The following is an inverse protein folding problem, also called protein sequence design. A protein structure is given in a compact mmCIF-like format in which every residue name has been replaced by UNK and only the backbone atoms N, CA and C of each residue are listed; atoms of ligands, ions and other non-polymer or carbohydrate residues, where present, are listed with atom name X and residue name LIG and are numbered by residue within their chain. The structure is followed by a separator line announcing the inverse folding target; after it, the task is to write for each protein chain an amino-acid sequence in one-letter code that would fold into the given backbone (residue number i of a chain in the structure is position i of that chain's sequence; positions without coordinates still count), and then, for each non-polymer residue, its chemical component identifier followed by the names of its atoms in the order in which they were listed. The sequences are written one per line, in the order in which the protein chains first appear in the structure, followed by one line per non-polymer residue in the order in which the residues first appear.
data_IF_706172905969
#
_entry.id   IF_706172905969
#
_cell.length_a   1.000
_cell.length_b   1.000
_cell.length_c   1.000
_cell.angle_alpha   90.00
_cell.angle_beta   90.00
_cell.angle_gamma   90.00
#
_symmetry.space_group_name_H-M   'P 1'
#
loop_
_entity.id
_entity.type
_entity.pdbx_description
1 polymer ?
#
# COMPACT_ATOMS: atom_id res chain seq x y z
N UNK A 1 -10.32 7.54 -2.71
CA UNK A 1 -10.55 5.66 -2.29
C UNK A 1 -9.61 5.32 -3.55
N UNK A 2 -9.59 5.16 -4.83
CA UNK A 2 -8.84 4.09 -5.69
C UNK A 2 -7.50 4.80 -6.54
N UNK A 3 -7.07 5.52 -5.68
CA UNK A 3 -5.34 5.79 -6.38
C UNK A 3 -4.82 4.18 -6.28
N UNK A 4 -4.07 4.36 -7.36
CA UNK A 4 -3.04 3.22 -7.89
C UNK A 4 -2.24 2.82 -6.73
N UNK A 5 -1.58 3.56 -5.82
CA UNK A 5 -0.63 3.24 -4.91
C UNK A 5 -1.64 3.12 -3.83
N UNK A 6 -2.93 3.11 -3.27
CA UNK A 6 -3.49 3.06 -2.58
C UNK A 6 -2.90 3.84 -1.16
N UNK A 7 -2.81 3.82 0.59
CA UNK A 7 -2.89 5.05 1.53
C UNK A 7 -1.87 5.05 1.31
N UNK A 8 -0.92 3.52 1.82
CA UNK A 8 0.60 3.28 1.88
C UNK A 8 1.05 2.02 1.42
N UNK A 9 1.90 1.99 0.13
CA UNK A 9 1.92 1.23 -1.12
C UNK A 9 3.04 0.26 -0.42
N UNK A 10 3.96 0.46 0.65
CA UNK A 10 5.08 0.33 0.98
C UNK A 10 4.26 -1.58 2.35
N UNK A 11 2.79 -1.08 2.41
CA UNK A 11 2.84 -2.38 3.47
C UNK A 11 1.70 -3.11 2.73
N UNK A 12 1.26 -2.85 1.30
CA UNK A 12 0.10 -4.13 0.24
C UNK A 12 -0.62 -3.32 -0.57
N UNK A 13 -1.22 -4.22 -1.66
CA UNK A 13 -2.03 -3.15 -2.34
C UNK A 13 -3.45 -4.02 -2.25
N UNK A 14 -4.05 -4.24 -1.14
CA UNK A 14 -5.21 -4.40 -0.78
C UNK A 14 -5.43 -3.63 0.96
N UNK A 15 -6.52 -3.02 0.88
CA UNK A 15 -6.67 -2.45 2.24
C UNK A 15 -8.14 -2.19 2.80
N UNK A 16 -8.04 -2.07 4.07
CA UNK A 16 -9.34 -1.66 4.28
C UNK A 16 -9.20 -0.25 4.70
N UNK A 17 -10.47 0.60 4.31
CA UNK A 17 -10.93 2.09 4.90
C UNK A 17 -11.67 2.11 6.02
N UNK A 18 -11.43 2.07 6.96
CA UNK A 18 -12.24 2.43 8.54
C UNK A 18 -13.27 3.72 8.05
N UNK A 19 -14.33 3.62 9.00
CA UNK A 19 -14.98 4.95 9.27
C UNK A 19 -14.55 5.76 10.44
N UNK A 20 -14.44 6.66 9.87
CA UNK A 20 -13.52 8.07 10.61
C UNK A 20 -13.58 7.78 11.95
N UNK A 21 -14.59 7.24 12.49
CA UNK A 21 -14.86 7.26 14.19
C UNK A 21 -13.92 6.97 14.55
N UNK A 22 -13.28 5.51 14.11
CA UNK A 22 -11.54 4.65 14.72
C UNK A 22 -10.75 5.63 14.87
N UNK A 23 -10.63 7.00 13.96
CA UNK A 23 -9.63 7.49 14.55
C UNK A 23 -9.48 7.98 16.05
N UNK A 24 -10.31 8.69 16.24
CA UNK A 24 -10.71 8.92 17.68
C UNK A 24 -10.41 7.58 19.02
N UNK A 25 -9.83 6.42 18.82
CA UNK A 25 -9.38 5.30 19.42
C UNK A 25 -8.46 5.26 18.96
N UNK A 26 -7.53 6.22 18.16
CA UNK A 26 -6.20 5.79 17.40
C UNK A 26 -5.13 7.01 17.86
N UNK A 27 -3.82 6.39 17.94
CA UNK A 27 -2.72 7.27 18.19
C UNK A 27 -2.10 7.52 16.75
N UNK A 28 -1.21 8.52 16.58
CA UNK A 28 -0.71 8.70 15.01
C UNK A 28 0.82 9.20 15.57
N UNK A 29 1.64 8.58 14.47
CA UNK A 29 3.05 9.16 14.68
C UNK A 29 3.76 9.30 13.29
N UNK A 30 4.15 10.41 12.39
CA UNK A 30 4.68 10.33 11.66
C UNK A 30 5.67 9.29 11.24
N UNK A 31 5.75 8.71 10.63
CA UNK A 31 6.77 7.37 9.64
C UNK A 31 6.21 6.17 10.67
N UNK A 32 7.30 5.60 11.06
CA UNK A 32 7.15 3.65 11.72
C UNK A 32 7.44 4.29 13.25
N UNK A 33 6.21 3.91 13.88
CA UNK A 33 5.81 3.81 15.57
C UNK A 33 6.86 3.04 16.43
N UNK A 34 7.56 2.30 15.45
CA UNK A 34 8.95 1.24 16.01
C UNK A 34 9.56 1.66 16.87
N UNK A 35 10.24 3.07 15.38
CA UNK A 35 11.63 3.78 15.54
C UNK A 35 11.02 4.46 17.11
N UNK A 36 10.02 4.47 17.83
CA UNK A 36 9.47 5.30 18.62
C UNK A 36 10.00 6.94 18.37
N UNK A 37 9.54 7.55 17.42
CA UNK A 37 9.63 8.95 16.67
C UNK A 37 8.86 9.56 18.28
N UNK A 38 9.69 11.26 18.15
CA UNK A 38 8.83 12.43 19.25
C UNK A 38 7.54 12.59 18.87
N UNK A 39 7.69 12.72 17.53
CA UNK A 39 6.23 13.02 16.94
C UNK A 39 4.87 11.95 17.08
N UNK A 40 4.77 12.79 18.10
CA UNK A 40 2.95 11.25 18.07
C UNK A 40 2.07 12.21 18.39
N UNK A 41 0.83 11.98 18.25
CA UNK A 41 -0.60 12.61 18.73
C UNK A 41 -1.79 11.51 19.11
N UNK A 42 -2.98 12.42 18.94
CA UNK A 42 -4.18 11.94 18.97
C UNK A 42 -4.96 12.35 17.85
N UNK A 43 -6.37 11.95 17.97
CA UNK A 43 -7.21 12.33 16.84
C UNK A 43 -7.50 14.11 17.31
N UNK A 44 -7.77 13.96 18.83
CA UNK A 44 -7.82 15.62 19.32
C UNK A 44 -6.56 16.58 19.32
N UNK A 45 -5.42 16.00 19.31
CA UNK A 45 -3.62 16.63 19.44
C UNK A 45 -2.91 15.96 18.47
N UNK A 46 -3.30 16.72 17.20
CA UNK A 46 -2.79 16.42 15.90
C UNK A 46 -1.08 17.02 15.86
N UNK A 47 -0.93 18.15 16.39
CA UNK A 47 0.29 19.35 16.06
C UNK A 47 1.35 18.70 16.00
N UNK A 48 1.38 17.80 16.77
CA UNK A 48 3.15 17.34 16.31
C UNK A 48 3.14 16.52 15.07
N UNK A 49 2.18 15.77 14.48
CA UNK A 49 1.99 15.35 13.05
C UNK A 49 2.50 16.42 11.68
N UNK A 50 1.19 17.29 12.83
CA UNK A 50 1.30 18.22 11.46
C UNK A 50 2.89 19.24 11.54
N UNK A 51 3.75 19.43 12.71
CA UNK A 51 4.99 20.06 12.83
C UNK A 51 5.98 18.45 12.24
N UNK A 52 5.82 17.67 11.87
CA UNK A 52 6.16 17.20 11.29
C UNK A 52 6.54 17.14 9.88
N UNK A 53 4.98 16.87 9.32
CA UNK A 53 4.91 17.41 8.02
C UNK A 53 5.25 19.00 7.63
N UNK A 54 5.09 19.87 8.42
CA UNK A 54 5.52 21.36 7.84
C UNK A 54 7.38 21.14 7.86
N UNK A 55 7.59 20.34 8.85
CA UNK A 55 9.16 20.17 8.52
C UNK A 55 10.10 19.55 7.91
N UNK A 56 8.81 18.41 7.26
CA UNK A 56 9.30 17.76 5.59
C UNK A 56 9.14 18.43 4.54
N UNK A 57 8.23 18.89 4.43
CA UNK A 57 7.52 20.30 3.54
C UNK A 57 8.74 21.55 3.32
N UNK A 58 9.13 21.73 4.36
CA UNK A 58 9.98 22.70 4.25
C UNK A 58 11.50 22.00 4.04
N UNK A 59 12.33 21.15 4.58
CA UNK A 59 13.45 19.93 3.95
C UNK A 59 13.31 19.45 3.02
N UNK A 60 12.46 19.07 2.44
CA UNK A 60 12.31 18.35 1.63
C UNK A 60 11.58 18.49 0.14
N UNK A 61 10.94 19.40 0.51
CA UNK A 61 9.89 20.15 -0.45
C UNK A 61 9.19 18.55 -0.96
N UNK A 62 8.63 18.13 0.08
CA UNK A 62 7.74 16.88 -0.17
C UNK A 62 6.98 16.69 1.58
N UNK A 63 5.73 16.24 1.14
CA UNK A 63 5.04 15.91 2.35
C UNK A 63 4.03 14.56 1.89
N UNK A 64 3.63 13.30 2.10
CA UNK A 64 3.01 12.06 2.01
C UNK A 64 2.69 11.62 1.09
N UNK A 65 3.84 11.91 -0.03
CA UNK A 65 3.79 11.36 -1.26
C UNK A 65 3.59 12.92 -2.68
N UNK A 66 3.49 13.87 -2.09
CA UNK A 66 3.47 14.83 -2.64
C UNK A 66 4.70 15.65 -2.62
N UNK A 67 5.37 15.56 -4.55
CA UNK A 67 6.39 16.22 -4.82
C UNK A 67 6.25 17.72 -4.49
N UNK A 68 7.27 18.60 -4.71
CA UNK A 68 6.79 19.99 -4.81
C UNK A 68 6.02 20.37 -3.87
N UNK A 69 6.21 20.18 -2.40
CA UNK A 69 5.06 20.51 -1.87
C UNK A 69 6.27 21.35 -0.71
N UNK A 70 5.75 22.69 -0.35
CA UNK A 70 6.46 23.44 0.49
C UNK A 70 5.60 24.25 1.51
N UNK A 71 5.98 24.62 3.21
CA UNK A 71 5.11 24.69 4.27
C UNK A 71 3.84 25.60 3.22
N UNK A 72 3.87 26.57 2.33
CA UNK A 72 2.52 27.42 2.64
C UNK A 72 2.03 26.76 1.86
N UNK A 73 2.16 25.57 0.91
CA UNK A 73 1.45 24.81 -0.20
C UNK A 73 0.92 23.92 0.44
N UNK A 74 1.32 23.20 1.79
CA UNK A 74 1.03 22.21 2.62
C UNK A 74 -0.75 22.84 2.91
N UNK A 75 0.01 23.98 4.05
CA UNK A 75 -1.35 24.85 4.78
C UNK A 75 -2.35 25.07 3.60
N UNK A 76 -2.25 25.32 2.19
CA UNK A 76 -3.18 25.66 1.47
C UNK A 76 -4.23 24.50 1.06
N UNK A 77 -3.35 23.39 1.27
CA UNK A 77 -3.89 22.33 0.85
C UNK A 77 -4.88 21.64 1.83
N UNK A 78 -4.56 22.02 3.01
CA UNK A 78 -4.89 21.36 4.00
C UNK A 78 -6.23 22.21 4.11
N UNK A 79 -6.57 23.58 4.06
CA UNK A 79 -7.83 24.09 3.57
C UNK A 79 -8.41 23.67 3.13
N UNK A 80 -8.07 23.16 2.03
CA UNK A 80 -8.70 22.31 1.17
C UNK A 80 -9.54 21.17 0.79
N UNK A 81 -9.23 20.85 2.28
CA UNK A 81 -9.34 18.96 2.44
C UNK A 81 -10.69 18.50 2.58
N UNK A 82 -11.43 19.86 2.65
CA UNK A 82 -13.16 19.32 2.23
C UNK A 82 -13.54 19.63 0.62
N UNK A 83 -12.74 20.48 0.21
CA UNK A 83 -13.12 20.07 -1.39
C UNK A 83 -12.97 18.81 -2.01
N UNK A 84 -14.06 18.47 -3.15
CA UNK A 84 -14.00 17.67 -4.26
C UNK A 84 -12.73 16.97 -4.64
N UNK A 85 -12.12 15.70 -4.34
CA UNK A 85 -11.25 15.74 -4.43
C UNK A 85 -11.01 14.91 -6.17
N UNK A 86 -10.44 15.10 -7.32
CA UNK A 86 -10.56 15.35 -8.46
C UNK A 86 -10.01 13.34 -8.58
N UNK A 87 -10.99 12.78 -9.00
CA UNK A 87 -11.03 11.19 -9.38
C UNK A 87 -9.60 10.57 -8.91
N UNK A 88 -9.04 10.00 -8.21
CA UNK A 88 -8.23 9.53 -7.02
C UNK A 88 -7.57 8.11 -8.21
N UNK A 89 -8.41 7.25 -8.82
CA UNK A 89 -8.21 6.29 -9.74
C UNK A 89 -7.16 7.26 -11.11
N UNK A 90 -7.59 8.18 -11.40
CA UNK A 90 -6.52 8.75 -12.98
C UNK A 90 -5.69 9.19 -11.84
N UNK A 91 -5.27 9.51 -10.91
CA UNK A 91 -3.77 10.45 -10.71
C UNK A 91 -2.72 9.19 -10.84
N UNK A 92 -1.15 10.00 -10.92
CA UNK A 92 -0.07 9.33 -11.64
C UNK A 92 0.11 8.52 -9.82
N UNK A 93 0.66 7.82 -10.09
CA UNK A 93 1.41 7.00 -8.94
C UNK A 93 2.38 7.50 -8.19
N UNK A 94 2.31 8.24 -6.96
CA UNK A 94 3.59 8.81 -6.02
C UNK A 94 4.62 8.14 -5.97
N UNK A 95 4.47 6.82 -6.23
CA UNK A 95 5.33 5.82 -5.78
C UNK A 95 6.38 5.50 -4.16
N UNK A 96 5.56 6.36 -3.43
CA UNK A 96 5.95 6.97 -1.93
C UNK A 96 5.89 5.37 -1.33
N UNK A 97 7.09 5.08 -0.80
CA UNK A 97 7.55 3.81 -0.04
C UNK A 97 7.75 4.20 1.43
N UNK A 98 8.54 5.29 1.69
CA UNK A 98 8.99 5.74 2.93
C UNK A 98 8.24 7.02 3.81
N UNK A 99 7.06 8.02 3.00
CA UNK A 99 6.44 8.89 3.96
C UNK A 99 4.95 8.45 4.18
N UNK A 100 4.61 8.40 5.17
CA UNK A 100 3.30 7.92 5.94
C UNK A 100 3.17 8.44 7.08
N UNK A 101 1.55 8.76 7.78
CA UNK A 101 1.48 8.60 8.93
C UNK A 101 0.75 7.41 8.78
N UNK A 102 1.50 6.60 10.57
CA UNK A 102 1.00 5.73 10.67
C UNK A 102 0.31 5.81 11.66
N UNK A 103 -0.92 4.82 11.27
CA UNK A 103 -2.20 5.17 13.18
C UNK A 103 -1.96 3.72 13.30
N UNK A 104 -1.77 4.11 14.96
CA UNK A 104 -1.89 2.66 15.65
C UNK A 104 -3.30 2.78 16.57
N UNK A 105 -4.35 1.92 16.13
CA UNK A 105 -5.89 1.59 16.28
C UNK A 105 -5.55 0.89 17.82
N UNK A 106 -6.33 1.41 19.25
CA UNK A 106 -6.15 0.78 20.11
C UNK A 106 -7.62 -0.03 20.22
N UNK A 107 -7.69 -1.67 20.45
CA UNK A 107 -8.36 -2.33 21.02
C UNK A 107 -8.98 -3.06 19.31
N UNK A 108 -9.86 -3.56 19.41
CA UNK A 108 -10.36 -4.65 18.06
C UNK A 108 -10.50 -4.04 17.34
N UNK A 109 -10.50 -4.42 15.87
CA UNK A 109 -11.13 -3.51 14.78
C UNK A 109 -12.10 -4.84 13.49
N UNK A 110 -13.57 -4.33 14.23
CA UNK A 110 -14.81 -4.96 13.59
C UNK A 110 -15.03 -5.05 11.96
N UNK A 111 -15.03 -6.56 11.28
CA UNK A 111 -15.15 -5.16 10.12
C UNK A 111 -16.35 -5.23 9.93
N UNK A 112 -17.38 -5.25 10.82
CA UNK A 112 -18.45 -5.35 10.50
C UNK A 112 -19.26 -3.25 10.51
N UNK A 113 -18.57 -3.23 12.14
CA UNK A 113 -18.53 -1.82 12.68
C UNK A 113 -17.69 -0.66 12.35
N UNK A 114 -16.21 -1.32 11.93
CA UNK A 114 -15.55 -0.38 11.94
C UNK A 114 -15.04 -0.54 10.51
N UNK A 115 -15.01 -1.19 9.43
CA UNK A 115 -14.92 -1.08 8.02
C UNK A 115 -15.90 -0.60 7.26
N UNK A 116 -15.67 0.51 6.01
CA UNK A 116 -16.55 1.16 5.32
C UNK A 116 -16.07 0.22 3.78
N UNK A 117 -15.14 0.47 3.68
CA UNK A 117 -14.50 -0.23 2.42
C UNK A 117 -13.37 -1.24 2.35
N UNK A 118 -13.49 -2.25 1.23
CA UNK A 118 -12.46 -3.27 0.83
C UNK A 118 -12.00 -2.78 -0.37
N UNK A 119 -10.63 -2.02 -0.89
CA UNK A 119 -9.95 -2.34 -1.85
C UNK A 119 -9.30 -3.05 -2.27
N UNK A 120 -9.11 -3.85 -3.44
CA UNK A 120 -8.09 -4.98 -3.44
C UNK A 120 -7.60 -4.73 -5.14
N UNK A 121 -6.54 -5.18 -4.81
CA UNK A 121 -5.18 -5.61 -6.32
C UNK A 121 -5.98 -6.35 -7.16
N UNK A 122 -6.47 -5.91 -8.10
CA UNK A 122 -6.98 -6.68 -9.72
C UNK A 122 -6.28 -7.84 -10.08
N UNK A 123 -4.87 -8.20 -9.41
CA UNK A 123 -4.69 -9.67 -9.31
C UNK A 123 -4.91 -10.71 -8.68
N UNK A 124 -6.00 -10.67 -7.91
CA UNK A 124 -6.90 -11.12 -7.00
C UNK A 124 -8.14 -11.44 -7.52
N UNK A 125 -8.31 -10.85 -8.91
CA UNK A 125 -9.75 -11.33 -9.59
C UNK A 125 -9.14 -12.98 -10.18
N UNK A 126 -10.70 -13.92 -9.67
CA UNK A 126 -11.24 -15.10 -10.01
C UNK A 126 -9.82 -15.99 -9.37
N UNK A 127 -8.83 -15.39 -8.54
CA UNK A 127 -8.13 -16.27 -7.51
C UNK A 127 -9.46 -16.78 -6.18
N UNK A 128 -8.99 -18.04 -5.46
CA UNK A 128 -8.96 -18.16 -4.20
C UNK A 128 -9.55 -17.11 -3.12
N UNK A 129 -8.22 -15.90 -2.64
CA UNK A 129 -8.17 -15.42 -2.38
C UNK A 129 -9.20 -14.41 -2.52
N UNK A 130 -9.04 -13.66 -4.24
CA UNK A 130 -10.60 -13.02 -4.47
C UNK A 130 -11.66 -13.55 -3.60
N UNK A 131 -12.19 -14.44 -4.40
CA UNK A 131 -13.22 -14.86 -4.06
C UNK A 131 -13.72 -15.00 -2.36
N UNK A 132 -12.61 -15.26 -1.29
CA UNK A 132 -12.57 -15.17 0.14
C UNK A 132 -12.65 -13.98 0.26
N UNK A 133 -12.31 -12.50 -0.12
CA UNK A 133 -12.09 -11.24 -0.02
C UNK A 133 -13.92 -10.67 -0.74
N UNK A 134 -14.36 -11.66 -1.64
CA UNK A 134 -15.76 -10.95 -1.94
C UNK A 134 -16.78 -11.43 -0.95
N UNK A 135 -16.43 -12.83 -0.80
CA UNK A 135 -17.30 -13.39 0.38
C UNK A 135 -17.28 -13.08 1.70
N UNK A 136 -16.10 -11.98 2.53
CA UNK A 136 -16.02 -11.13 3.39
C UNK A 136 -16.85 -9.98 2.82
N UNK A 137 -16.94 -9.30 1.94
CA UNK A 137 -17.22 -7.56 1.60
C UNK A 137 -18.83 -8.70 1.83
N UNK A 138 -19.31 -9.16 1.07
CA UNK A 138 -20.97 -9.60 1.29
C UNK A 138 -21.29 -9.90 2.84
N UNK A 139 -20.67 -10.84 3.50
CA UNK A 139 -20.91 -11.05 4.73
C UNK A 139 -21.18 -10.48 5.77
N UNK A 140 -20.34 -8.93 5.60
CA UNK A 140 -20.04 -7.71 6.71
C UNK A 140 -21.10 -6.91 5.93
N UNK A 141 -21.24 -6.41 4.67
CA UNK A 141 -22.05 -5.48 3.94
C UNK A 141 -20.71 -4.14 3.57
N UNK A 142 -19.74 -5.01 3.16
CA UNK A 142 -18.49 -3.90 2.90
C UNK A 142 -18.54 -3.64 1.32
N UNK A 143 -18.40 -2.47 1.07
CA UNK A 143 -18.40 -2.23 0.16
C UNK A 143 -17.36 -2.51 -0.68
N UNK A 144 -17.26 -3.12 -1.81
CA UNK A 144 -15.84 -3.37 -2.35
C UNK A 144 -15.38 -3.12 -3.79
N UNK A 145 -14.33 -2.94 -3.61
CA UNK A 145 -13.84 -1.83 -5.10
C UNK A 145 -12.20 -2.61 -5.37
N UNK A 146 -12.24 -2.69 -6.40
CA UNK A 146 -10.67 -2.78 -6.75
C UNK A 146 -10.20 -1.36 -7.70
N UNK A 147 -8.64 -1.42 -7.30
CA UNK A 147 -7.80 -0.72 -8.23
C UNK A 147 -7.39 -0.75 -9.27
N UNK A 148 -6.26 0.06 -9.57
CA UNK A 148 -5.41 -0.67 -10.46
C UNK A 148 -4.49 -1.26 -10.38
N UNK A 149 -3.81 -1.36 -9.29
CA UNK A 149 -2.82 -2.50 -9.29
C UNK A 149 -1.00 -2.13 -9.59
N UNK A 150 -0.69 -3.43 -9.34
CA UNK A 150 0.59 -2.64 -10.81
C UNK A 150 1.10 -4.22 -11.17
N UNK A 151 1.98 -3.79 -12.40
CA UNK A 151 2.38 -5.24 -13.45
C UNK A 151 3.50 -4.85 -13.84
N UNK A 152 5.01 -5.26 -13.68
CA UNK A 152 6.19 -5.85 -13.85
C UNK A 152 6.73 -6.54 -15.09
N UNK A 153 6.94 -6.45 -15.81
CA UNK A 153 8.06 -7.26 -17.10
C UNK A 153 9.12 -7.68 -16.34
N UNK A 154 9.61 -8.96 -16.11
CA UNK A 154 10.97 -9.68 -15.57
C UNK A 154 12.08 -8.70 -15.92
N UNK A 155 12.18 -8.27 -17.65
CA UNK A 155 13.43 -7.44 -18.34
C UNK A 155 13.47 -6.41 -17.72
N UNK A 156 12.57 -5.47 -16.94
CA UNK A 156 12.16 -4.30 -16.48
C UNK A 156 12.73 -4.20 -15.16
N UNK A 157 13.09 -5.57 -14.49
CA UNK A 157 13.32 -5.51 -13.11
C UNK A 157 14.88 -5.15 -12.70
N UNK A 158 14.85 -3.75 -12.74
CA UNK A 158 16.22 -3.04 -12.00
C UNK A 158 17.08 -3.91 -11.34
N UNK A 159 18.35 -3.89 -12.13
CA UNK A 159 19.80 -4.74 -10.56
C UNK A 159 20.01 -3.43 -9.93
N UNK A 160 19.74 -2.31 -9.54
CA UNK A 160 20.55 -1.61 -8.82
C UNK A 160 19.41 -0.75 -7.66
N UNK A 161 18.17 -1.68 -7.59
CA UNK A 161 17.28 -1.09 -6.74
C UNK A 161 16.72 -2.81 -5.77
N UNK A 162 16.84 -2.64 -4.33
CA UNK A 162 17.09 -3.16 -3.15
C UNK A 162 17.62 -4.25 -3.40
N UNK A 163 18.79 -4.44 -4.35
CA UNK A 163 19.74 -5.95 -4.29
C UNK A 163 19.83 -6.00 -5.89
N UNK A 164 21.25 -6.83 -6.21
CA UNK A 164 21.08 -7.23 -7.76
C UNK A 164 20.37 -9.09 -7.69
N UNK A 165 19.91 -9.32 -6.58
CA UNK A 165 18.82 -10.93 -6.73
C UNK A 165 17.77 -10.18 -7.33
N UNK A 166 17.22 -8.95 -7.34
CA UNK A 166 15.49 -9.01 -7.40
C UNK A 166 15.21 -9.67 -9.15
N UNK A 167 16.32 -9.25 -9.41
CA UNK A 167 16.04 -9.74 -11.23
C UNK A 167 15.72 -11.33 -11.52
N UNK A 168 16.73 -12.18 -10.81
CA UNK A 168 16.70 -13.36 -10.44
C UNK A 168 15.70 -13.75 -10.25
N UNK A 169 15.06 -13.17 -8.94
CA UNK A 169 13.74 -13.89 -7.69
C UNK A 169 12.82 -13.49 -8.52
N UNK A 170 12.14 -12.33 -9.31
CA UNK A 170 11.03 -11.92 -10.46
C UNK A 170 11.34 -13.22 -11.19
N UNK A 171 12.44 -13.76 -12.27
CA UNK A 171 12.05 -14.19 -13.14
C UNK A 171 11.67 -15.89 -12.67
N UNK A 172 11.88 -16.15 -11.59
CA UNK A 172 11.60 -17.23 -10.85
C UNK A 172 10.04 -17.43 -10.49
N UNK A 173 9.58 -15.85 -9.91
CA UNK A 173 8.46 -16.65 -9.47
C UNK A 173 7.21 -15.52 -10.77
N UNK A 174 7.53 -15.39 -12.05
CA UNK A 174 7.32 -15.14 -12.92
C UNK A 174 5.76 -16.10 -13.35
N UNK A 175 5.01 -15.58 -14.53
CA UNK A 175 4.58 -15.92 -15.20
C UNK A 175 3.91 -14.98 -16.33
N UNK A 176 4.06 -15.43 -17.60
CA UNK A 176 3.79 -14.98 -18.54
C UNK A 176 4.42 -14.16 -19.20
N UNK A 177 6.18 -13.88 -18.27
CA UNK A 177 7.07 -13.27 -18.27
C UNK A 177 6.73 -11.47 -17.20
N UNK A 178 5.70 -11.89 -16.37
CA UNK A 178 5.74 -10.61 -15.59
C UNK A 178 5.42 -11.28 -14.17
N UNK A 179 5.62 -10.20 -13.13
CA UNK A 179 5.16 -9.99 -11.68
C UNK A 179 4.38 -9.26 -11.30
N UNK A 180 2.89 -9.83 -10.33
CA UNK A 180 2.12 -8.96 -9.67
C UNK A 180 1.98 -9.40 -8.44
N UNK A 181 1.29 -8.71 -7.32
CA UNK A 181 0.85 -9.07 -5.92
C UNK A 181 0.61 -10.16 -5.82
N UNK A 182 -0.17 -10.68 -6.72
CA UNK A 182 -0.50 -12.03 -6.52
C UNK A 182 0.59 -13.03 -6.48
N UNK A 183 1.39 -12.77 -7.24
CA UNK A 183 2.51 -13.72 -7.64
C UNK A 183 3.23 -13.67 -6.76
N UNK A 184 3.71 -12.71 -5.97
CA UNK A 184 4.59 -12.50 -5.16
C UNK A 184 3.90 -13.03 -3.57
N UNK A 185 2.96 -12.44 -3.57
CA UNK A 185 2.04 -13.79 -2.41
C UNK A 185 2.38 -15.30 -2.68
N UNK A 186 1.48 -15.33 -3.72
CA UNK A 186 1.85 -16.75 -3.91
C UNK A 186 2.94 -17.67 -3.69
N UNK A 187 4.14 -16.70 -3.75
CA UNK A 187 5.38 -16.81 -3.34
C UNK A 187 6.45 -17.40 -2.11
N UNK A 188 5.48 -16.02 -1.34
CA UNK A 188 5.65 -16.31 0.26
C UNK A 188 4.73 -17.62 0.59
N UNK A 189 3.40 -17.87 0.00
CA UNK A 189 2.51 -18.60 0.44
C UNK A 189 3.78 -20.43 0.44
N UNK A 190 4.30 -20.36 -0.67
CA UNK A 190 4.85 -21.47 -1.18
C UNK A 190 6.10 -21.79 -0.09
N UNK A 191 6.82 -20.46 0.06
CA UNK A 191 8.33 -20.55 0.58
C UNK A 191 7.92 -20.95 2.08
N UNK A 192 6.26 -21.03 2.91
CA UNK A 192 6.07 -21.33 4.17
C UNK A 192 5.67 -22.82 3.85
N UNK A 193 5.28 -23.65 2.55
CA UNK A 193 4.82 -24.58 2.62
C UNK A 193 5.85 -25.34 2.15
N UNK A 194 6.48 -25.36 1.24
CA UNK A 194 7.66 -25.78 0.97
C UNK A 194 9.02 -25.02 0.99
N UNK A 195 9.57 -25.20 2.43
CA UNK A 195 11.13 -24.00 2.61
C UNK A 195 12.34 -24.88 1.57
N UNK A 196 11.79 -26.19 2.03
CA UNK A 196 13.79 -26.72 1.31
C UNK A 196 13.40 -26.27 -0.52
N UNK A 197 12.62 -25.84 -1.08
CA UNK A 197 12.50 -25.78 -2.55
C UNK A 197 13.18 -24.65 -2.54
N UNK A 198 13.41 -23.40 -2.15
CA UNK A 198 13.84 -21.87 -2.02
C UNK A 198 15.34 -22.12 -1.08
N UNK A 199 15.89 -23.25 -0.59
CA UNK A 199 17.37 -23.44 0.29
C UNK A 199 18.62 -22.75 -0.85
N UNK A 200 18.16 -22.59 -1.84
CA UNK A 200 19.23 -22.35 -2.83
C UNK A 200 19.27 -20.74 -3.30
N UNK A 201 18.34 -20.57 -2.20
CA UNK A 201 18.39 -18.36 -2.06
C UNK A 201 18.44 -18.48 -0.94
N UNK A 202 18.96 -19.36 0.41
CA UNK A 202 19.04 -19.16 1.38
C UNK A 202 17.82 -19.33 2.54
N UNK A 203 17.95 -18.92 3.71
CA UNK A 203 16.77 -19.17 4.42
C UNK A 203 15.40 -18.98 4.61
N UNK A 204 14.63 -19.00 4.98
CA UNK A 204 13.02 -18.86 5.12
C UNK A 204 13.40 -17.18 5.45
N UNK A 205 13.93 -16.74 6.33
CA UNK A 205 13.61 -15.34 6.43
C UNK A 205 14.05 -14.28 5.65
N UNK A 206 15.44 -14.55 5.02
CA UNK A 206 16.37 -14.36 4.10
C UNK A 206 15.43 -14.12 3.15
N UNK A 207 15.10 -14.85 2.41
CA UNK A 207 13.58 -14.91 1.33
C UNK A 207 12.60 -14.09 1.41
N UNK A 208 11.93 -14.43 2.78
CA UNK A 208 10.70 -13.85 3.20
C UNK A 208 11.16 -12.25 2.73
N UNK A 209 12.26 -11.81 3.05
CA UNK A 209 13.00 -10.28 3.05
C UNK A 209 13.33 -10.00 1.54
N UNK A 210 13.89 -11.12 0.85
CA UNK A 210 14.01 -10.86 -0.58
C UNK A 210 12.72 -10.56 -1.26
N UNK A 211 11.39 -11.09 -0.98
CA UNK A 211 10.27 -11.01 -1.44
C UNK A 211 9.50 -9.50 -0.85
N UNK A 212 9.59 -9.29 0.31
CA UNK A 212 8.85 -8.03 0.77
C UNK A 212 9.95 -7.05 -0.31
N UNK A 213 11.36 -6.96 -0.40
CA UNK A 213 12.11 -6.35 -1.57
C UNK A 213 11.37 -6.09 -3.02
N UNK A 214 11.18 -7.15 -3.57
CA UNK A 214 10.73 -7.27 -4.61
C UNK A 214 8.99 -6.25 -4.85
N UNK A 215 8.60 -6.85 -3.73
CA UNK A 215 7.20 -5.96 -3.54
C UNK A 215 7.72 -4.49 -3.66
N UNK A 216 8.59 -3.80 -2.91
CA UNK A 216 9.00 -2.65 -3.08
C UNK A 216 9.28 -2.13 -4.89
N UNK A 217 10.35 -3.13 -5.40
CA UNK A 217 10.43 -2.74 -6.69
C UNK A 217 9.15 -2.99 -7.39
N UNK A 218 8.12 -3.69 -7.75
CA UNK A 218 6.60 -3.58 -7.98
C UNK A 218 6.04 -2.26 -8.15
N UNK A 219 6.39 -2.13 -6.67
CA UNK A 219 5.83 -0.89 -6.49
C UNK A 219 6.16 0.83 -6.75
N UNK A 220 7.55 0.50 -7.10
CA UNK A 220 8.65 1.67 -7.61
C UNK A 220 8.48 1.92 -9.30
N UNK A 221 8.47 0.35 -9.74
CA UNK A 221 8.88 0.44 -11.64
C UNK A 221 7.65 -0.04 -12.04
N UNK A 222 6.41 -1.00 -11.66
CA UNK A 222 5.70 -1.94 -12.21
C UNK A 222 4.41 -0.64 -12.34
N UNK A 223 3.78 -0.82 -13.90
CA UNK A 223 3.11 0.11 -14.34
C UNK A 223 1.31 -0.53 -13.76
N UNK A 224 0.14 0.47 -13.85
CA UNK A 224 -0.81 0.02 -13.52
C UNK A 224 -1.37 -0.94 -14.16
N UNK A 225 -2.02 -1.67 -14.25
CA UNK A 225 -3.28 -2.37 -14.48
C UNK A 225 -4.18 -1.46 -15.58
N UNK A 226 -4.00 -1.22 -16.99
CA UNK A 226 -5.42 -0.67 -17.68
C UNK A 226 -5.97 -1.59 -17.89
N UNK A 227 -7.56 -1.17 -16.82
CA UNK A 227 -8.93 -2.29 -16.88
C UNK A 227 -9.32 -1.34 -18.03
N UNK A 228 -10.29 -2.03 -18.54
CA UNK A 228 -11.70 -1.43 -19.10
C UNK A 228 -12.43 -0.85 -18.04
N UNK A 229 -13.15 0.46 -18.24
CA UNK A 229 -14.20 0.90 -16.97
C UNK A 229 -15.41 0.35 -17.12
N UNK A 230 -15.77 -0.89 -16.18
CA UNK A 230 -16.68 -1.55 -16.19
C UNK A 230 -17.18 -1.71 -14.57
N UNK A 231 -17.47 0.11 -14.43
CA UNK A 231 -18.72 -0.35 -13.25
C UNK A 231 -20.15 -1.35 -13.96
N UNK A 232 -19.94 -2.38 -13.04
CA UNK A 232 -21.34 -2.94 -12.84
C UNK A 232 -21.43 -3.17 -11.52
N UNK A 233 -22.68 -1.99 -11.61
CA UNK A 233 -23.68 -1.90 -10.45
C UNK A 233 -24.93 -1.21 -11.14
N UNK A 234 -25.72 -2.43 -10.84
CA UNK A 234 -27.23 -1.56 -9.39
C UNK A 234 -26.57 -2.46 -8.37
#
# INVERSE_FOLDING_TARGET
MLHPDGPAPRFGSCYFLLYPEVSRRSTFTYLDSHQNPTEKGTYEAFEMILAALLKEAYVREFAVGEPNLTPPQLVERMRRLGEPIPNPAMKKPSRNLNHYIEAQVHGDISLKEDVEVLVVDPSFRGTLIGNVLEKISRKYLIDLYWHRGFRLEVNEVPMDFRGPSMPSLAKRIARHCRIDANLIGSAVRDLKAHPAAWSDRGSVPEVLQELKLLWHVLVRYGKPIKGSSTNSSP
#
